data_IF_266041519995
#
_entry.id   IF_266041519995
#
_cell.length_a   1.000
_cell.length_b   1.000
_cell.length_c   1.000
_cell.angle_alpha   90.00
_cell.angle_beta   90.00
_cell.angle_gamma   90.00
#
_symmetry.space_group_name_H-M   'P 1'
#
loop_
_entity.id
_entity.type
_entity.pdbx_description
1 polymer ?
#
# COMPACT_ATOMS: atom_id res chain seq x y z
N UNK A 1 -12.18 -95.73 -77.38
CA UNK A 1 -11.60 -94.66 -78.66
C UNK A 1 -13.18 -94.30 -79.13
N UNK A 2 -14.04 -93.34 -78.76
CA UNK A 2 -15.20 -92.47 -79.46
C UNK A 2 -14.84 -92.79 -80.92
N UNK A 3 -16.28 -93.32 -81.34
CA UNK A 3 -16.68 -93.64 -82.88
C UNK A 3 -16.77 -92.23 -83.24
N UNK A 4 -16.23 -92.09 -85.24
CA UNK A 4 -16.77 -91.49 -85.62
C UNK A 4 -17.02 -90.40 -85.68
N UNK A 5 -18.63 -91.36 -85.72
CA UNK A 5 -20.07 -90.57 -85.51
C UNK A 5 -20.14 -90.10 -84.48
N UNK A 6 -20.31 -90.57 -83.25
CA UNK A 6 -20.33 -89.80 -82.12
C UNK A 6 -19.65 -88.26 -81.50
N UNK A 7 -18.45 -88.27 -82.40
CA UNK A 7 -17.68 -87.33 -82.55
C UNK A 7 -18.10 -85.82 -83.51
N UNK A 8 -18.59 -86.46 -84.51
CA UNK A 8 -19.34 -85.23 -85.19
C UNK A 8 -20.67 -85.02 -84.71
N UNK A 9 -21.66 -85.83 -83.84
CA UNK A 9 -22.28 -85.49 -83.19
C UNK A 9 -22.55 -84.58 -82.19
N UNK A 10 -21.26 -84.62 -81.12
CA UNK A 10 -20.59 -84.23 -80.36
C UNK A 10 -20.81 -82.36 -80.69
N UNK A 11 -19.54 -82.93 -81.81
CA UNK A 11 -18.95 -81.58 -82.21
C UNK A 11 -20.36 -80.76 -82.48
N UNK A 12 -21.50 -81.39 -83.80
CA UNK A 12 -22.36 -80.43 -83.85
C UNK A 12 -23.01 -79.94 -82.29
N UNK A 13 -23.63 -80.68 -81.55
CA UNK A 13 -24.04 -80.33 -80.31
C UNK A 13 -23.21 -79.17 -79.70
N UNK A 14 -21.95 -79.26 -79.43
CA UNK A 14 -20.97 -78.23 -79.11
C UNK A 14 -21.44 -77.02 -79.97
N UNK A 15 -21.06 -76.96 -81.23
CA UNK A 15 -22.19 -75.67 -82.31
C UNK A 15 -22.90 -75.26 -82.06
N UNK A 16 -24.19 -75.42 -81.49
CA UNK A 16 -25.40 -75.30 -80.86
C UNK A 16 -25.48 -74.65 -79.55
N UNK A 17 -24.57 -75.39 -78.71
CA UNK A 17 -24.36 -74.32 -77.64
C UNK A 17 -23.71 -73.38 -77.39
N UNK A 18 -22.24 -73.02 -78.24
CA UNK A 18 -21.69 -72.46 -78.22
C UNK A 18 -22.28 -71.12 -79.10
N UNK A 19 -23.04 -70.10 -78.75
CA UNK A 19 -23.48 -68.68 -79.50
C UNK A 19 -22.18 -67.68 -79.37
N UNK A 20 -21.37 -67.39 -80.57
CA UNK A 20 -20.37 -66.59 -80.62
C UNK A 20 -20.75 -65.17 -79.96
N UNK A 21 -21.72 -65.13 -80.57
CA UNK A 21 -22.25 -63.23 -80.31
C UNK A 21 -23.06 -63.01 -79.12
N UNK A 22 -23.37 -64.03 -78.36
CA UNK A 22 -23.97 -64.13 -76.81
C UNK A 22 -22.21 -63.92 -75.95
N UNK A 23 -21.34 -65.01 -76.19
CA UNK A 23 -20.20 -64.59 -75.52
C UNK A 23 -19.59 -63.13 -75.74
N UNK A 24 -19.18 -62.46 -76.85
CA UNK A 24 -18.78 -61.27 -77.41
C UNK A 24 -19.70 -60.38 -76.53
N UNK A 25 -21.13 -60.49 -76.25
CA UNK A 25 -21.68 -59.47 -75.66
C UNK A 25 -21.13 -59.43 -74.24
N UNK A 26 -20.90 -60.61 -73.48
CA UNK A 26 -20.63 -60.89 -72.19
C UNK A 26 -19.58 -60.48 -71.80
N UNK A 27 -18.19 -60.45 -72.70
CA UNK A 27 -16.81 -59.97 -72.88
C UNK A 27 -16.95 -58.54 -72.28
N UNK A 28 -17.31 -57.93 -73.31
CA UNK A 28 -17.86 -56.59 -73.17
C UNK A 28 -18.29 -55.86 -72.45
N UNK A 29 -19.34 -56.70 -71.93
CA UNK A 29 -20.04 -56.15 -70.90
C UNK A 29 -19.08 -56.59 -69.19
N UNK A 30 -18.07 -57.60 -69.75
CA UNK A 30 -17.22 -57.41 -68.47
C UNK A 30 -15.88 -56.80 -68.36
N UNK A 31 -15.94 -56.11 -70.05
CA UNK A 31 -14.84 -55.00 -69.81
C UNK A 31 -15.60 -53.82 -69.18
N UNK A 32 -16.35 -53.46 -69.64
CA UNK A 32 -17.35 -52.07 -69.22
C UNK A 32 -17.63 -52.22 -67.55
N UNK A 33 -17.64 -53.19 -66.85
CA UNK A 33 -18.00 -53.36 -65.61
C UNK A 33 -16.68 -53.37 -65.02
N UNK A 34 -15.82 -54.12 -65.38
CA UNK A 34 -14.15 -53.87 -64.52
C UNK A 34 -14.01 -52.29 -65.03
N UNK A 35 -14.09 -51.52 -66.27
CA UNK A 35 -13.64 -50.27 -66.50
C UNK A 35 -14.18 -49.22 -64.99
N UNK A 36 -15.98 -49.60 -65.30
CA UNK A 36 -16.45 -48.89 -64.25
C UNK A 36 -15.83 -49.17 -63.10
N UNK A 37 -15.75 -50.11 -62.32
CA UNK A 37 -15.40 -50.71 -61.18
C UNK A 37 -13.83 -49.88 -60.60
N UNK A 38 -12.69 -50.04 -62.04
CA UNK A 38 -11.51 -49.31 -61.46
C UNK A 38 -11.71 -47.71 -61.84
N UNK A 39 -12.48 -47.23 -61.99
CA UNK A 39 -12.89 -45.64 -62.03
C UNK A 39 -13.66 -45.20 -60.97
N UNK A 40 -14.55 -46.25 -60.95
CA UNK A 40 -14.99 -46.10 -59.02
C UNK A 40 -13.83 -46.10 -57.85
N UNK A 41 -12.98 -47.00 -58.32
CA UNK A 41 -11.70 -47.51 -57.37
C UNK A 41 -10.53 -46.39 -57.50
N UNK A 42 -10.10 -45.61 -58.42
CA UNK A 42 -9.61 -44.50 -58.83
C UNK A 42 -10.55 -43.17 -58.01
N UNK A 43 -11.44 -42.96 -58.43
CA UNK A 43 -12.56 -41.71 -57.86
C UNK A 43 -12.54 -42.04 -56.43
N UNK A 44 -12.42 -42.81 -55.26
CA UNK A 44 -12.59 -43.14 -53.65
C UNK A 44 -11.08 -42.93 -53.46
N UNK A 45 -10.15 -43.55 -53.90
CA UNK A 45 -8.65 -43.52 -53.80
C UNK A 45 -8.51 -41.84 -54.22
N UNK A 46 -8.94 -41.39 -55.09
CA UNK A 46 -8.86 -39.43 -55.22
C UNK A 46 -9.21 -39.03 -54.03
N UNK A 47 -10.67 -39.26 -53.74
CA UNK A 47 -11.82 -38.67 -52.91
C UNK A 47 -11.08 -38.87 -51.14
N UNK A 48 -10.49 -40.30 -51.08
CA UNK A 48 -9.64 -40.62 -50.06
C UNK A 48 -8.65 -39.93 -49.55
N UNK A 49 -7.40 -39.74 -50.88
CA UNK A 49 -6.32 -38.69 -50.46
C UNK A 49 -6.64 -37.18 -50.11
N UNK A 50 -7.89 -36.74 -50.84
CA UNK A 50 -8.59 -35.14 -50.79
C UNK A 50 -8.67 -35.02 -49.13
N UNK A 51 -9.22 -35.96 -48.56
CA UNK A 51 -9.72 -36.24 -47.31
C UNK A 51 -8.41 -36.02 -46.05
N UNK A 52 -7.60 -36.98 -46.85
CA UNK A 52 -6.66 -37.14 -45.70
C UNK A 52 -5.81 -35.42 -45.55
N UNK A 53 -5.55 -35.28 -46.84
CA UNK A 53 -4.60 -33.80 -47.05
C UNK A 53 -5.82 -32.33 -46.70
N UNK A 54 -7.00 -33.10 -46.12
CA UNK A 54 -7.72 -32.01 -45.79
C UNK A 54 -7.70 -31.70 -44.15
N UNK A 55 -7.77 -32.94 -44.19
CA UNK A 55 -7.13 -33.53 -42.20
C UNK A 55 -6.03 -32.77 -41.98
N UNK A 56 -4.87 -33.31 -42.91
CA UNK A 56 -4.05 -33.09 -41.96
C UNK A 56 -3.40 -31.48 -42.34
N UNK A 57 -3.87 -30.69 -42.66
CA UNK A 57 -4.29 -29.40 -42.88
C UNK A 57 -4.50 -28.82 -41.55
N UNK A 58 -5.80 -29.56 -41.17
CA UNK A 58 -6.63 -29.24 -39.97
C UNK A 58 -5.77 -28.86 -38.67
N UNK A 59 -5.32 -30.78 -38.91
CA UNK A 59 -4.05 -31.05 -38.02
C UNK A 59 -3.04 -30.13 -37.79
N UNK A 60 -2.47 -29.76 -38.58
CA UNK A 60 -1.42 -28.66 -38.22
C UNK A 60 -2.05 -27.23 -38.04
N UNK A 61 -2.97 -26.74 -38.30
CA UNK A 61 -3.46 -25.66 -37.94
C UNK A 61 -3.71 -25.74 -36.44
N UNK A 62 -4.02 -26.89 -36.08
CA UNK A 62 -4.49 -26.92 -34.52
C UNK A 62 -3.50 -27.36 -34.17
N UNK A 63 -2.45 -27.66 -34.68
CA UNK A 63 -0.79 -27.88 -33.59
C UNK A 63 -0.18 -26.79 -33.46
N UNK A 64 -0.42 -25.72 -34.54
CA UNK A 64 0.15 -24.18 -34.18
C UNK A 64 -0.78 -23.59 -33.26
N UNK A 65 -1.30 -23.57 -33.45
CA UNK A 65 -3.04 -22.89 -32.67
C UNK A 65 -2.96 -23.44 -30.85
N UNK A 66 -2.54 -24.70 -30.74
CA UNK A 66 -2.36 -25.32 -29.67
C UNK A 66 -0.71 -25.26 -29.08
N UNK A 67 -0.31 -24.79 -29.95
CA UNK A 67 1.44 -24.89 -29.10
C UNK A 67 1.16 -22.94 -28.53
N UNK A 68 1.30 -23.07 -27.31
CA UNK A 68 1.91 -21.57 -26.73
C UNK A 68 2.03 -20.84 -27.44
N UNK A 69 2.20 -19.48 -28.18
CA UNK A 69 2.98 -18.27 -29.00
C UNK A 69 4.19 -18.13 -28.43
N UNK A 70 4.73 -17.84 -29.31
CA UNK A 70 6.57 -17.14 -29.05
C UNK A 70 6.35 -16.39 -28.59
N UNK A 71 5.30 -15.34 -28.66
CA UNK A 71 5.03 -14.13 -28.09
C UNK A 71 5.02 -14.20 -26.23
N UNK A 72 4.54 -15.56 -25.85
CA UNK A 72 3.71 -15.75 -24.51
C UNK A 72 4.86 -16.03 -23.54
N UNK A 73 5.10 -15.64 -22.47
CA UNK A 73 6.61 -15.76 -21.78
C UNK A 73 7.06 -17.17 -21.16
N UNK A 74 7.43 -18.24 -21.36
CA UNK A 74 7.63 -19.57 -20.53
C UNK A 74 6.82 -19.56 -19.29
N UNK A 75 6.17 -20.61 -19.28
CA UNK A 75 5.99 -21.12 -17.52
C UNK A 75 5.93 -20.35 -16.73
N UNK A 76 7.63 -20.95 -16.36
CA UNK A 76 8.29 -20.81 -15.42
C UNK A 76 9.15 -19.06 -15.47
N UNK A 77 9.01 -18.38 -16.59
CA UNK A 77 9.14 -16.58 -17.04
C UNK A 77 8.23 -15.87 -16.12
N UNK A 78 6.57 -16.85 -16.15
CA UNK A 78 5.30 -16.04 -16.21
C UNK A 78 5.14 -16.36 -14.69
N UNK A 79 5.33 -17.56 -14.04
CA UNK A 79 5.79 -17.68 -12.75
C UNK A 79 6.79 -17.05 -11.97
N UNK A 80 8.30 -16.18 -12.18
CA UNK A 80 8.95 -15.61 -12.02
C UNK A 80 8.49 -14.29 -12.03
N UNK A 81 7.58 -13.23 -12.70
CA UNK A 81 6.98 -12.28 -12.95
C UNK A 81 5.95 -12.55 -11.48
N UNK A 82 5.28 -13.21 -11.68
CA UNK A 82 4.26 -13.47 -10.68
C UNK A 82 4.05 -13.47 -9.21
N UNK A 83 5.65 -13.98 -8.49
CA UNK A 83 6.49 -13.86 -7.61
C UNK A 83 7.12 -12.68 -7.20
N UNK A 84 7.74 -11.49 -8.34
CA UNK A 84 8.03 -10.48 -8.57
C UNK A 84 7.14 -9.44 -7.88
N UNK A 85 5.68 -9.79 -8.96
CA UNK A 85 5.00 -8.65 -8.65
C UNK A 85 4.47 -8.90 -7.38
N UNK A 86 3.96 -10.11 -6.65
CA UNK A 86 3.30 -10.26 -5.63
C UNK A 86 4.48 -9.80 -4.12
N UNK A 87 5.47 -9.88 -4.11
CA UNK A 87 6.71 -9.38 -3.60
C UNK A 87 6.64 -7.92 -3.72
N UNK A 88 6.82 -7.00 -4.61
CA UNK A 88 6.05 -5.49 -4.99
C UNK A 88 5.48 -5.19 -4.45
N UNK A 89 3.89 -5.88 -4.50
CA UNK A 89 3.04 -5.80 -3.70
C UNK A 89 2.70 -5.92 -2.49
N UNK A 90 3.60 -6.82 -1.94
CA UNK A 90 3.53 -7.05 0.00
C UNK A 90 4.52 -5.70 0.40
N UNK A 91 5.83 -5.40 0.01
CA UNK A 91 6.76 -4.04 -0.02
C UNK A 91 5.30 -3.08 -0.45
N UNK A 92 4.90 -2.58 -1.35
CA UNK A 92 4.18 -1.51 -0.93
C UNK A 92 2.81 -1.50 0.11
N UNK A 93 2.50 -2.74 0.20
CA UNK A 93 1.52 -2.61 1.16
C UNK A 93 2.45 -2.31 2.71
N UNK A 94 2.88 -2.41 2.95
CA UNK A 94 4.40 -2.50 3.97
C UNK A 94 4.20 -0.76 4.13
N UNK A 95 5.04 -0.04 3.13
CA UNK A 95 5.71 0.86 3.01
C UNK A 95 3.99 1.67 2.89
N UNK A 96 3.00 1.14 2.55
CA UNK A 96 1.87 2.36 3.01
C UNK A 96 1.68 2.23 4.36
N UNK A 97 1.35 1.16 5.07
CA UNK A 97 0.95 1.36 6.58
C UNK A 97 2.06 1.84 6.99
N UNK A 98 3.49 1.98 6.55
CA UNK A 98 4.36 2.73 7.80
C UNK A 98 3.77 4.06 7.52
N UNK A 99 3.45 4.70 6.46
CA UNK A 99 3.49 6.22 5.91
C UNK A 99 2.24 6.26 6.74
N UNK A 100 1.33 5.65 6.50
CA UNK A 100 -0.03 5.89 7.45
C UNK A 100 0.22 6.19 9.00
N UNK A 101 0.99 5.31 9.66
CA UNK A 101 1.57 5.26 10.86
C UNK A 101 2.33 6.62 11.25
N UNK A 102 3.05 7.24 10.62
CA UNK A 102 4.00 8.36 10.00
C UNK A 102 3.39 9.05 10.09
N UNK A 103 2.09 9.63 9.32
CA UNK A 103 1.25 10.60 9.52
C UNK A 103 0.14 10.80 10.29
N UNK A 104 0.09 9.79 11.28
CA UNK A 104 -1.14 9.60 12.53
C UNK A 104 -0.38 10.28 13.52
N UNK A 105 1.26 9.76 13.67
CA UNK A 105 2.26 10.68 14.84
C UNK A 105 1.90 11.54 14.30
N UNK A 106 2.46 12.30 13.34
CA UNK A 106 2.64 13.60 12.97
C UNK A 106 1.19 14.20 13.20
N UNK A 107 0.24 13.65 13.19
CA UNK A 107 -1.33 14.42 13.13
C UNK A 107 -1.43 14.55 14.71
N UNK A 108 -1.23 13.54 15.17
CA UNK A 108 -1.15 13.63 17.07
C UNK A 108 -0.25 14.82 17.60
N UNK A 109 1.08 14.85 17.58
CA UNK A 109 2.02 15.84 17.40
C UNK A 109 1.57 17.36 17.28
N UNK A 110 1.31 17.88 16.02
CA UNK A 110 0.58 18.61 15.53
C UNK A 110 -0.72 19.10 16.17
N UNK A 111 -1.69 17.98 16.70
CA UNK A 111 -2.76 18.29 17.87
C UNK A 111 -2.31 18.65 18.83
N UNK A 112 -1.32 18.13 19.74
CA UNK A 112 -0.78 18.47 20.94
C UNK A 112 -0.03 20.04 20.65
N UNK A 113 0.50 20.21 19.96
CA UNK A 113 1.24 21.74 19.33
C UNK A 113 0.21 22.77 19.53
N UNK A 114 -0.56 22.62 18.71
CA UNK A 114 -1.77 23.97 18.80
C UNK A 114 -2.62 23.92 20.07
N UNK A 115 -2.75 22.42 20.66
CA UNK A 115 -2.93 23.08 21.88
C UNK A 115 -2.43 23.76 22.87
N UNK A 116 -0.86 23.37 22.62
CA UNK A 116 -0.09 24.30 23.57
C UNK A 116 0.04 25.47 22.94
N UNK A 117 0.55 26.05 21.93
CA UNK A 117 -0.13 27.52 21.62
C UNK A 117 -0.86 27.71 21.88
N UNK A 118 -1.98 27.72 22.26
CA UNK A 118 -3.38 27.95 22.23
C UNK A 118 -3.03 28.42 23.85
N UNK A 119 -2.72 27.51 24.27
CA UNK A 119 -2.63 27.15 26.23
C UNK A 119 -1.65 28.98 26.55
N UNK A 120 -0.46 28.63 25.63
CA UNK A 120 0.84 29.97 25.46
C UNK A 120 -0.15 31.09 25.26
N UNK A 121 -0.68 31.47 24.44
CA UNK A 121 -1.51 32.85 23.36
C UNK A 121 -2.67 33.17 25.10
N UNK A 122 -3.34 32.26 25.49
CA UNK A 122 -4.23 32.80 26.84
C UNK A 122 -3.15 33.10 28.20
N UNK A 123 -2.25 32.22 28.47
CA UNK A 123 -1.08 32.62 29.55
C UNK A 123 -0.60 34.37 29.31
N UNK A 124 -1.05 34.74 30.51
CA UNK A 124 -0.61 36.39 30.67
C UNK A 124 0.58 35.92 32.01
N UNK A 125 1.67 35.83 31.31
CA UNK A 125 2.62 36.50 32.38
C UNK A 125 2.70 37.46 33.46
N UNK A 126 2.05 38.50 33.02
CA UNK A 126 2.14 39.51 33.92
C UNK A 126 1.09 39.28 34.97
N UNK A 127 0.12 38.84 34.96
CA UNK A 127 -1.01 37.86 35.93
C UNK A 127 -0.77 37.22 37.09
N UNK A 128 0.30 36.33 36.19
CA UNK A 128 0.55 35.57 36.89
C UNK A 128 1.68 35.69 38.14
N UNK A 129 3.02 36.33 37.47
CA UNK A 129 3.79 37.55 38.20
C UNK A 129 3.08 38.19 39.46
N UNK A 130 2.02 38.94 38.98
CA UNK A 130 1.32 39.63 40.18
C UNK A 130 0.70 38.84 41.08
N UNK A 131 -0.10 37.38 41.14
CA UNK A 131 -0.16 36.76 41.86
C UNK A 131 1.72 36.22 42.93
N UNK A 132 2.39 35.63 41.97
CA UNK A 132 3.48 34.67 42.95
C UNK A 132 4.46 36.00 43.26
N UNK A 133 4.27 36.81 42.69
CA UNK A 133 5.90 38.18 43.72
C UNK A 133 4.38 38.71 44.71
N UNK A 134 4.57 38.26 45.77
CA UNK A 134 4.30 38.97 47.21
C UNK A 134 4.50 40.59 47.02
N UNK A 135 3.48 41.61 46.74
CA UNK A 135 4.24 42.56 46.44
C UNK A 135 4.65 43.37 47.90
N UNK A 136 4.36 43.00 49.64
CA UNK A 136 4.42 43.40 50.37
C UNK A 136 5.68 42.54 50.41
N UNK A 137 6.23 41.76 49.85
CA UNK A 137 7.66 41.05 49.66
C UNK A 137 8.70 42.15 49.30
N UNK A 138 8.05 42.46 48.24
CA UNK A 138 9.00 43.72 47.25
C UNK A 138 8.77 44.78 48.16
N UNK A 139 7.97 45.39 48.77
CA UNK A 139 7.45 46.63 49.25
C UNK A 139 9.13 46.50 51.01
N UNK A 140 8.82 45.58 51.50
CA UNK A 140 9.48 45.65 52.26
C UNK A 140 10.86 45.31 51.59
N UNK A 141 11.43 44.87 50.99
CA UNK A 141 12.92 44.65 50.39
C UNK A 141 12.99 46.27 49.99
N UNK A 142 12.22 46.69 49.35
CA UNK A 142 12.30 48.58 49.06
C UNK A 142 12.46 48.99 50.55
N UNK A 143 11.95 49.06 51.39
CA UNK A 143 11.72 49.80 52.57
C UNK A 143 13.20 49.49 53.14
N UNK A 144 13.60 48.12 53.14
CA UNK A 144 15.44 47.45 53.27
C UNK A 144 16.21 48.29 53.16
N UNK A 145 16.05 48.77 51.92
CA UNK A 145 17.12 49.23 50.90
C UNK A 145 17.63 50.65 50.73
N UNK A 146 15.99 51.20 51.44
CA UNK A 146 16.04 52.52 51.43
C UNK A 146 17.03 53.03 52.84
N UNK A 147 16.86 51.64 53.84
CA UNK A 147 17.77 51.23 54.95
C UNK A 147 16.67 51.85 56.85
N UNK A 148 15.53 51.31 55.99
CA UNK A 148 14.64 50.63 57.40
C UNK A 148 14.73 49.22 57.35
N UNK A 149 15.43 49.07 58.94
CA UNK A 149 15.26 47.50 59.49
C UNK A 149 14.20 47.55 60.84
N UNK A 150 13.23 46.57 60.39
CA UNK A 150 12.42 46.29 61.73
C UNK A 150 13.03 45.43 62.65
N UNK A 151 13.11 45.56 63.63
CA UNK A 151 13.65 44.75 64.82
C UNK A 151 12.54 44.14 65.32
N UNK A 152 12.07 42.77 65.04
CA UNK A 152 11.09 42.26 65.67
C UNK A 152 10.82 41.41 67.02
N UNK A 153 10.40 41.84 68.14
CA UNK A 153 9.98 41.06 69.49
C UNK A 153 10.10 39.54 69.23
N UNK A 154 9.78 38.78 70.46
CA UNK A 154 9.58 37.50 70.79
C UNK A 154 8.09 37.58 70.33
N UNK A 155 7.64 38.57 70.66
CA UNK A 155 5.99 38.33 70.56
C UNK A 155 5.47 38.46 69.19
N UNK A 156 7.12 38.58 68.00
CA UNK A 156 6.07 39.17 66.49
C UNK A 156 5.34 40.46 66.45
N UNK A 157 6.07 41.34 67.23
CA UNK A 157 5.77 42.81 67.15
C UNK A 157 6.87 43.71 66.99
N UNK A 158 6.61 44.89 66.27
CA UNK A 158 8.18 45.20 65.72
C UNK A 158 8.23 46.54 67.15
N UNK A 159 9.20 45.88 68.18
CA UNK A 159 9.59 46.97 69.00
C UNK A 159 10.65 47.64 69.01
N UNK A 160 11.18 47.56 67.76
CA UNK A 160 12.46 48.68 67.30
C UNK A 160 12.88 48.82 65.83
N UNK A 161 13.22 49.98 65.73
CA UNK A 161 13.23 50.02 64.24
C UNK A 161 14.96 50.35 63.80
N UNK A 162 15.73 49.86 63.27
CA UNK A 162 16.82 50.31 62.62
C UNK A 162 16.89 51.27 61.54
N UNK A 163 17.33 52.78 61.72
CA UNK A 163 17.61 53.63 60.27
C UNK A 163 18.28 54.08 60.10
N UNK A 164 19.09 52.82 59.15
CA UNK A 164 20.76 53.69 58.04
C UNK A 164 20.31 55.41 57.32
N UNK A 165 21.12 55.99 58.11
CA UNK A 165 21.03 57.62 57.58
C UNK A 165 22.02 57.56 55.77
N UNK A 166 21.92 58.63 55.39
CA UNK A 166 23.01 58.47 54.11
C UNK A 166 23.94 58.63 54.60
N UNK A 167 24.23 59.15 55.63
CA UNK A 167 25.76 59.89 56.52
C UNK A 167 26.37 58.63 56.33
N UNK A 168 25.74 57.07 56.79
CA UNK A 168 26.15 55.66 57.06
C UNK A 168 25.82 55.66 58.76
N UNK A 169 25.52 56.42 59.16
CA UNK A 169 24.97 56.30 60.36
C UNK A 169 23.91 55.51 60.89
N UNK A 170 23.60 55.03 61.74
CA UNK A 170 22.76 54.08 61.96
C UNK A 170 21.97 54.15 63.62
N UNK A 171 20.91 54.73 63.55
CA UNK A 171 19.82 55.32 64.47
C UNK A 171 19.05 54.19 64.86
N UNK A 172 19.20 53.99 66.46
CA UNK A 172 17.87 53.16 66.57
C UNK A 172 16.60 53.63 66.94
N UNK A 173 15.20 53.60 66.93
CA UNK A 173 14.17 54.14 67.51
C UNK A 173 13.57 53.12 68.46
N UNK A 174 13.03 53.35 69.58
CA UNK A 174 12.24 52.32 70.18
C UNK A 174 11.27 52.98 70.04
N UNK A 175 9.63 51.75 69.78
CA UNK A 175 8.25 51.84 69.77
C UNK A 175 7.82 51.92 70.78
N UNK A 176 8.48 51.18 72.02
CA UNK A 176 7.92 50.99 73.18
C UNK A 176 7.25 52.43 74.19
N UNK A 177 7.51 53.95 73.92
CA UNK A 177 7.30 54.95 74.25
C UNK A 177 6.20 55.52 74.04
N UNK A 178 5.29 55.15 73.36
CA UNK A 178 3.84 55.27 73.64
C UNK A 178 3.69 56.75 72.65
N UNK A 179 4.15 57.34 71.72
CA UNK A 179 4.27 58.09 71.15
C UNK A 179 3.47 57.87 69.90
N UNK A 180 2.70 58.92 69.14
CA UNK A 180 1.54 58.93 68.38
C UNK A 180 2.48 58.33 67.40
N UNK A 181 1.58 57.80 66.09
CA UNK A 181 2.00 57.14 65.00
C UNK A 181 3.14 58.04 63.72
N UNK A 182 2.08 59.79 64.12
CA UNK A 182 2.80 60.73 62.85
C UNK A 182 4.29 61.28 63.16
N UNK A 183 4.36 61.06 65.12
CA UNK A 183 5.97 61.71 65.67
C UNK A 183 6.76 60.74 65.06
N UNK A 184 6.54 59.44 65.31
CA UNK A 184 7.46 58.61 64.79
C UNK A 184 7.82 58.30 63.22
N UNK A 185 6.86 58.69 62.61
CA UNK A 185 7.07 58.83 61.02
C UNK A 185 7.63 60.06 60.79
N UNK A 186 7.56 60.85 61.32
CA UNK A 186 8.61 62.11 60.65
C UNK A 186 9.95 62.39 61.57
N UNK A 187 10.04 61.38 62.92
CA UNK A 187 11.40 60.87 63.44
C UNK A 187 12.02 60.32 62.70
N UNK A 188 11.37 59.62 61.64
CA UNK A 188 12.32 57.69 60.72
C UNK A 188 12.83 58.62 59.54
N UNK A 189 11.59 59.88 59.10
CA UNK A 189 12.11 60.20 58.06
C UNK A 189 13.31 61.41 57.91
N UNK A 190 13.31 62.20 59.06
CA UNK A 190 13.97 63.01 59.14
C UNK A 190 15.62 62.27 59.58
N UNK A 191 15.72 61.14 60.41
CA UNK A 191 16.71 60.09 60.64
C UNK A 191 17.44 59.52 59.18
N UNK A 192 16.62 59.36 59.03
CA UNK A 192 17.01 58.71 57.13
C UNK A 192 17.30 59.60 56.16
N UNK A 193 17.41 60.70 56.11
CA UNK A 193 17.60 61.88 55.38
C UNK A 193 18.63 63.00 56.63
N UNK A 194 19.57 62.57 57.23
CA UNK A 194 20.46 62.69 57.97
C UNK A 194 21.51 62.21 57.35
#
# INVERSE_FOLDING_TARGET
MLDSEELKHVIRDLTEYMDPDQEYQNVLAAEQHVNAVEAAKKKELEEAHANLKALTRVLEAARVSSTRPVSVPSEEAHLATLNDLDSSRLSYAKNISDAEAMLANKEAELAALKEEARRLEVYDPALEHEKELDGSTLRLAIYKGIGFEPIVGKDGQVNKMLVRAQSGDVHSVDFTSGKPDHEYTDLLWKLASS
#
